data_IF_714813174892
#
_entry.id   IF_714813174892
#
_cell.length_a   1.000
_cell.length_b   1.000
_cell.length_c   1.000
_cell.angle_alpha   90.00
_cell.angle_beta   90.00
_cell.angle_gamma   90.00
#
_symmetry.space_group_name_H-M   'P 1'
#
loop_
_entity.id
_entity.type
_entity.pdbx_description
1 polymer ?
#
# COMPACT_ATOMS: atom_id res chain seq x y z
N UNK A 1 36.84 3.18 13.55
CA UNK A 1 37.50 4.50 13.74
C UNK A 1 38.28 4.64 12.50
N UNK A 2 38.51 5.74 12.40
CA UNK A 2 39.37 6.52 11.43
C UNK A 2 40.36 7.18 11.22
N UNK A 3 41.56 6.50 11.59
CA UNK A 3 43.11 7.25 11.91
C UNK A 3 43.51 7.96 10.88
N UNK A 4 44.61 9.12 11.33
CA UNK A 4 45.31 9.95 10.12
C UNK A 4 46.44 8.85 10.20
N UNK A 5 47.26 7.98 10.91
CA UNK A 5 47.99 7.03 10.64
C UNK A 5 47.47 6.36 9.76
N UNK A 6 46.53 5.73 9.67
CA UNK A 6 46.28 4.72 8.62
C UNK A 6 45.47 5.05 7.10
N UNK A 7 45.20 6.46 7.08
CA UNK A 7 45.39 6.88 5.89
C UNK A 7 46.14 6.69 4.43
N UNK A 8 47.24 6.51 4.89
CA UNK A 8 48.02 5.55 3.26
C UNK A 8 47.62 4.21 3.38
N UNK A 9 46.86 3.28 4.44
CA UNK A 9 46.36 1.90 3.55
C UNK A 9 44.91 2.23 3.78
N UNK A 10 44.29 2.15 2.32
CA UNK A 10 42.81 2.23 2.40
C UNK A 10 42.31 0.82 3.06
N UNK A 11 43.07 -0.13 2.87
CA UNK A 11 42.26 -1.62 3.10
C UNK A 11 42.50 -1.91 4.83
N UNK A 12 43.14 -1.16 5.52
CA UNK A 12 43.41 -1.10 7.27
C UNK A 12 42.67 0.29 7.50
N UNK A 13 42.37 1.14 6.92
CA UNK A 13 42.03 2.95 6.99
C UNK A 13 40.53 2.67 8.44
N UNK A 14 39.67 1.79 8.14
CA UNK A 14 38.89 1.33 9.43
C UNK A 14 39.34 0.43 10.43
N UNK A 15 38.91 1.30 11.55
CA UNK A 15 38.78 -0.08 12.74
C UNK A 15 37.49 -0.54 13.08
N UNK A 16 37.57 -1.72 13.24
CA UNK A 16 36.21 -2.39 13.74
C UNK A 16 36.09 -3.02 15.16
N UNK A 17 35.64 -2.21 15.96
CA UNK A 17 35.42 -2.52 17.73
C UNK A 17 33.87 -3.32 17.90
N UNK A 18 33.83 -4.38 18.19
CA UNK A 18 32.98 -4.78 18.94
C UNK A 18 32.68 -4.45 19.93
N UNK A 19 31.33 -3.96 20.18
CA UNK A 19 30.27 -3.37 21.13
C UNK A 19 29.58 -4.22 22.42
N UNK A 20 29.72 -4.23 23.22
CA UNK A 20 28.71 -5.27 23.66
C UNK A 20 27.38 -5.07 23.97
N UNK A 21 26.66 -6.42 23.95
CA UNK A 21 25.00 -6.26 23.96
C UNK A 21 24.51 -5.67 24.82
N UNK A 22 24.65 -4.69 25.91
CA UNK A 22 24.81 -4.58 26.71
C UNK A 22 24.69 -3.16 26.61
N UNK A 23 23.44 -2.55 26.39
CA UNK A 23 23.08 -0.78 26.02
C UNK A 23 23.88 0.12 26.82
N UNK A 24 23.77 -0.31 28.27
CA UNK A 24 24.80 0.69 29.07
C UNK A 24 26.45 0.50 28.82
N UNK A 25 26.99 -0.82 28.80
CA UNK A 25 28.24 -1.20 28.54
C UNK A 25 28.71 -0.49 27.46
N UNK A 26 28.00 -0.88 26.27
CA UNK A 26 28.19 -0.13 24.95
C UNK A 26 28.62 1.09 24.94
N UNK A 27 27.49 1.95 25.59
CA UNK A 27 27.60 3.41 25.75
C UNK A 27 28.85 3.68 26.59
N UNK A 28 29.43 3.42 27.57
CA UNK A 28 30.63 3.07 28.16
C UNK A 28 31.25 3.12 27.13
N UNK A 29 31.42 1.74 26.31
CA UNK A 29 32.70 1.83 25.43
C UNK A 29 33.38 2.80 24.55
N UNK A 30 31.62 3.02 24.05
CA UNK A 30 31.80 4.29 22.95
C UNK A 30 32.70 5.61 23.67
N UNK A 31 32.16 6.09 24.70
CA UNK A 31 32.72 7.08 25.65
C UNK A 31 33.96 6.73 25.93
N UNK A 32 34.88 5.58 26.45
CA UNK A 32 35.64 4.95 26.45
C UNK A 32 36.50 5.27 25.17
N UNK A 33 35.99 4.64 24.30
CA UNK A 33 36.75 4.52 22.82
C UNK A 33 37.37 6.47 22.25
N UNK A 34 36.20 6.94 22.46
CA UNK A 34 36.41 8.37 21.69
C UNK A 34 36.34 9.30 22.83
N UNK A 35 37.37 9.45 23.86
CA UNK A 35 37.36 10.41 24.87
C UNK A 35 37.89 11.36 24.49
N UNK A 36 38.75 11.97 23.17
CA UNK A 36 39.72 12.43 22.14
C UNK A 36 38.87 13.56 21.29
N UNK A 37 37.71 12.27 21.10
CA UNK A 37 36.87 12.66 19.57
C UNK A 37 35.93 14.65 20.30
N UNK A 38 35.53 15.23 18.86
CA UNK A 38 34.38 16.02 19.14
C UNK A 38 32.93 15.33 19.49
N UNK A 39 32.73 16.13 20.74
CA UNK A 39 31.70 16.04 21.93
C UNK A 39 30.17 15.88 20.23
N UNK A 40 30.30 16.41 19.68
CA UNK A 40 29.29 16.17 18.51
C UNK A 40 29.53 14.63 18.18
N UNK A 41 30.40 13.99 17.31
CA UNK A 41 30.94 13.18 17.08
C UNK A 41 30.08 11.81 17.98
N UNK A 42 30.67 12.23 19.17
CA UNK A 42 30.43 10.62 19.86
C UNK A 42 28.88 11.18 20.35
N UNK A 43 27.98 12.37 20.73
CA UNK A 43 26.79 11.97 20.90
C UNK A 43 25.97 11.93 19.33
N UNK A 44 26.54 11.70 18.24
CA UNK A 44 25.88 11.32 16.86
C UNK A 44 26.15 10.20 16.45
N UNK A 45 27.50 9.11 17.52
CA UNK A 45 27.76 7.68 17.51
C UNK A 45 26.45 7.41 18.80
N UNK A 46 26.81 7.66 19.76
CA UNK A 46 25.16 7.57 20.84
C UNK A 46 23.87 7.11 20.03
N UNK A 47 23.40 8.19 19.49
CA UNK A 47 22.29 8.37 19.43
C UNK A 47 22.43 7.04 18.28
N UNK A 48 23.08 6.78 17.09
CA UNK A 48 22.76 6.00 16.18
C UNK A 48 23.16 4.35 16.59
N UNK A 49 23.82 4.49 17.94
CA UNK A 49 23.51 2.94 18.64
C UNK A 49 22.19 2.73 19.05
N UNK A 50 21.69 3.88 19.78
CA UNK A 50 20.19 3.65 20.28
C UNK A 50 19.36 3.08 19.35
N UNK A 51 19.65 3.80 17.63
CA UNK A 51 18.78 3.59 16.93
C UNK A 51 18.93 2.66 16.17
N UNK A 52 20.16 1.84 15.74
CA UNK A 52 20.58 0.62 15.48
C UNK A 52 20.21 -0.81 16.63
N UNK A 53 20.02 -0.57 17.97
CA UNK A 53 19.42 -1.11 19.18
C UNK A 53 17.79 -1.37 19.03
N UNK A 54 17.27 0.06 18.64
CA UNK A 54 15.95 -0.08 18.56
C UNK A 54 15.28 -1.17 17.12
N UNK A 55 16.23 -0.78 15.88
CA UNK A 55 15.83 -1.65 14.96
C UNK A 55 15.98 -3.17 14.91
N UNK A 56 17.18 -3.26 15.85
CA UNK A 56 16.97 -4.73 16.10
C UNK A 56 16.19 -5.39 16.76
N UNK A 57 15.49 -4.57 17.85
CA UNK A 57 14.40 -5.05 19.09
C UNK A 57 13.09 -5.26 18.02
N UNK A 58 13.04 -4.02 16.88
CA UNK A 58 11.48 -3.97 16.12
C UNK A 58 11.92 -5.44 14.84
N UNK A 59 12.93 -5.92 14.30
CA UNK A 59 13.19 -6.89 13.83
C UNK A 59 13.29 -8.00 14.17
N UNK A 60 13.45 -8.16 15.69
CA UNK A 60 13.20 -9.61 16.46
C UNK A 60 11.94 -9.63 16.87
N UNK A 61 11.14 -8.86 16.68
CA UNK A 61 9.48 -8.30 17.00
C UNK A 61 8.93 -8.72 15.98
N UNK A 62 9.37 -8.22 14.77
CA UNK A 62 8.49 -8.50 13.27
C UNK A 62 9.20 -9.88 12.75
N UNK A 63 10.05 -10.50 13.80
CA UNK A 63 10.89 -12.24 12.86
C UNK A 63 9.33 -13.16 13.76
N UNK A 64 8.90 -12.80 15.56
CA UNK A 64 8.17 -13.25 16.07
C UNK A 64 6.81 -13.26 15.87
N UNK A 65 6.30 -11.74 15.19
CA UNK A 65 5.46 -11.77 14.58
C UNK A 65 5.08 -12.64 13.41
N UNK A 66 3.92 -13.46 13.23
CA UNK A 66 2.98 -14.62 12.34
C UNK A 66 2.76 -13.56 11.12
N UNK A 67 3.53 -13.55 10.21
CA UNK A 67 2.85 -13.03 8.63
C UNK A 67 2.24 -13.75 8.44
N UNK A 68 0.58 -13.28 8.49
CA UNK A 68 -1.10 -14.03 7.68
C UNK A 68 -0.99 -13.69 6.02
N UNK A 69 -0.51 -12.70 5.89
CA UNK A 69 -0.59 -12.23 4.73
C UNK A 69 0.87 -11.65 3.82
N UNK A 70 1.51 -11.82 3.02
CA UNK A 70 2.86 -11.55 2.17
C UNK A 70 2.31 -10.56 1.16
N UNK A 71 2.93 -9.62 0.90
CA UNK A 71 2.82 -9.12 0.06
C UNK A 71 3.33 -9.53 -1.65
N UNK A 72 2.26 -9.61 -2.67
CA UNK A 72 2.71 -10.33 -4.01
C UNK A 72 2.64 -8.80 -4.43
N UNK A 73 3.60 -9.05 -5.45
CA UNK A 73 3.39 -8.20 -7.27
C UNK A 73 2.38 -8.80 -7.96
N UNK A 74 1.59 -8.54 -8.54
CA UNK A 74 0.49 -8.40 -9.52
C UNK A 74 0.78 -7.38 -10.58
N UNK A 75 1.71 -8.09 -11.93
CA UNK A 75 2.10 -7.69 -12.57
C UNK A 75 0.66 -7.15 -13.75
N UNK A 76 0.96 -5.99 -13.79
CA UNK A 76 -0.95 -5.50 -15.06
C UNK A 76 -1.31 -6.11 -16.47
N UNK A 77 -0.59 -6.34 -16.99
CA UNK A 77 -0.60 -7.61 -17.53
C UNK A 77 -1.47 -8.84 -17.25
N UNK A 78 -0.87 -9.52 -16.35
CA UNK A 78 -1.50 -10.69 -15.79
C UNK A 78 -2.77 -10.32 -14.97
N UNK A 79 -2.67 -9.00 -14.80
CA UNK A 79 -4.72 -8.39 -14.35
C UNK A 79 -5.37 -8.64 -15.31
N UNK A 80 -4.86 -7.45 -16.22
CA UNK A 80 -5.54 -7.55 -17.99
C UNK A 80 -5.90 -8.48 -18.42
N UNK A 81 -5.02 -9.93 -18.56
CA UNK A 81 -5.33 -11.03 -18.82
C UNK A 81 -6.42 -11.59 -17.98
N UNK A 82 -6.18 -11.86 -17.03
CA UNK A 82 -7.07 -12.07 -15.78
C UNK A 82 -8.39 -11.60 -16.09
N UNK A 83 -8.63 -10.28 -16.03
CA UNK A 83 -10.09 -9.57 -16.18
C UNK A 83 -10.70 -9.96 -18.05
N UNK A 84 -9.98 -10.21 -18.62
CA UNK A 84 -10.23 -10.54 -20.06
C UNK A 84 -10.62 -11.87 -19.90
N UNK A 85 -10.02 -12.64 -19.54
CA UNK A 85 -10.18 -14.41 -19.42
C UNK A 85 -12.09 -14.35 -18.90
N UNK A 86 -11.72 -13.32 -17.43
CA UNK A 86 -13.06 -13.74 -16.59
C UNK A 86 -14.31 -13.06 -17.53
N UNK A 87 -13.92 -12.26 -17.97
CA UNK A 87 -15.04 -11.49 -18.92
C UNK A 87 -15.24 -12.66 -20.06
N UNK A 88 -14.56 -13.14 -20.58
CA UNK A 88 -15.00 -14.18 -21.98
C UNK A 88 -15.51 -15.55 -20.93
N UNK A 89 -14.88 -16.00 -19.47
CA UNK A 89 -15.58 -17.42 -19.18
C UNK A 89 -17.15 -16.72 -18.70
N UNK A 90 -17.27 -15.82 -17.80
CA UNK A 90 -18.77 -14.71 -17.90
C UNK A 90 -19.66 -15.60 -19.38
N UNK A 91 -19.45 -14.44 -20.53
CA UNK A 91 -19.90 -14.80 -21.24
C UNK A 91 -20.40 -16.27 -21.92
N UNK A 92 -19.60 -17.00 -21.90
CA UNK A 92 -19.04 -18.67 -22.84
C UNK A 92 -20.19 -19.29 -21.71
N UNK A 93 -20.20 -18.91 -20.25
CA UNK A 93 -20.63 -20.05 -19.00
C UNK A 93 -22.26 -20.29 -18.86
N UNK A 94 -22.97 -18.57 -19.65
CA UNK A 94 -24.44 -18.37 -19.91
C UNK A 94 -25.14 -18.69 -18.24
N UNK A 95 -24.45 -18.17 -17.09
CA UNK A 95 -24.71 -19.34 -16.10
C UNK A 95 -26.50 -18.78 -15.73
N UNK A 96 -27.34 -18.21 -16.09
CA UNK A 96 -28.74 -17.75 -15.98
C UNK A 96 -29.18 -18.70 -16.86
N UNK A 97 -28.63 -19.49 -17.88
CA UNK A 97 -29.86 -20.34 -18.79
C UNK A 97 -29.18 -22.07 -18.27
N UNK A 98 -28.00 -21.97 -17.75
CA UNK A 98 -27.59 -23.10 -16.93
C UNK A 98 -28.51 -23.12 -15.73
N UNK A 99 -28.50 -22.44 -14.74
CA UNK A 99 -29.62 -22.41 -13.89
C UNK A 99 -30.65 -22.76 -14.23
N UNK A 100 -31.30 -21.92 -15.20
CA UNK A 100 -32.98 -22.02 -15.56
C UNK A 100 -33.11 -23.85 -15.49
N UNK A 101 -32.05 -24.59 -16.52
CA UNK A 101 -32.12 -25.75 -16.85
C UNK A 101 -31.75 -26.46 -15.79
N UNK A 102 -31.21 -26.87 -14.41
CA UNK A 102 -31.16 -27.38 -13.19
C UNK A 102 -32.46 -27.17 -12.51
N UNK A 103 -32.99 -25.61 -12.64
CA UNK A 103 -34.11 -25.27 -12.17
C UNK A 103 -35.56 -26.05 -12.62
N UNK A 104 -35.75 -26.05 -13.62
CA UNK A 104 -36.48 -27.19 -15.01
C UNK A 104 -35.82 -28.59 -14.09
N UNK A 105 -35.19 -28.85 -14.64
CA UNK A 105 -34.49 -30.61 -13.94
C UNK A 105 -35.23 -30.98 -12.76
N UNK A 106 -34.88 -30.10 -11.81
CA UNK A 106 -35.18 -30.25 -10.32
C UNK A 106 -36.93 -30.28 -10.13
N UNK A 107 -37.55 -29.36 -10.65
CA UNK A 107 -38.61 -29.36 -10.56
C UNK A 107 -39.46 -30.46 -12.14
N UNK A 108 -38.81 -31.02 -12.67
CA UNK A 108 -39.23 -32.10 -13.25
C UNK A 108 -38.81 -33.26 -12.38
N UNK A 109 -37.70 -33.73 -11.73
CA UNK A 109 -37.21 -34.66 -10.81
C UNK A 109 -38.81 -35.01 -9.29
N UNK A 110 -39.75 -33.65 -9.47
CA UNK A 110 -40.40 -34.28 -8.54
C UNK A 110 -39.98 -33.46 -6.93
N UNK A 111 -38.67 -32.73 -6.74
CA UNK A 111 -37.67 -32.89 -5.51
C UNK A 111 -38.66 -31.78 -4.59
N UNK A 112 -39.69 -30.42 -5.43
CA UNK A 112 -40.78 -30.12 -4.64
C UNK A 112 -41.87 -30.44 -4.32
N UNK A 113 -42.00 -31.58 -4.86
CA UNK A 113 -43.58 -32.75 -4.19
C UNK A 113 -44.80 -31.99 -5.46
N UNK A 114 -45.68 -32.79 -5.18
CA UNK A 114 -47.19 -32.27 -5.77
C UNK A 114 -47.47 -31.39 -5.72
N UNK A 115 -47.08 -30.26 -5.10
CA UNK A 115 -47.56 -28.72 -5.80
C UNK A 115 -46.50 -27.09 -5.22
N UNK A 116 -45.45 -27.30 -6.09
CA UNK A 116 -44.60 -26.44 -5.49
C UNK A 116 -44.76 -24.83 -5.45
N UNK A 117 -44.71 -24.28 -4.10
CA UNK A 117 -45.52 -23.16 -3.59
C UNK A 117 -45.72 -22.28 -4.35
N UNK A 118 -44.73 -21.84 -5.14
CA UNK A 118 -44.64 -20.01 -6.19
C UNK A 118 -44.62 -21.10 -7.63
N UNK A 119 -45.05 -21.70 -7.73
CA UNK A 119 -45.52 -22.03 -9.56
C UNK A 119 -46.91 -22.03 -10.13
N UNK A 120 -47.54 -21.26 -10.34
CA UNK A 120 -48.73 -21.54 -10.90
C UNK A 120 -49.04 -22.54 -11.54
N UNK A 121 -50.52 -23.15 -11.29
CA UNK A 121 -50.73 -24.44 -12.05
C UNK A 121 -50.94 -24.77 -13.42
N UNK A 122 -51.48 -23.31 -13.97
CA UNK A 122 -51.28 -23.52 -15.39
C UNK A 122 -50.09 -23.20 -16.22
N UNK A 123 -49.31 -22.59 -15.37
CA UNK A 123 -47.92 -22.01 -15.53
C UNK A 123 -47.10 -23.92 -15.94
N UNK A 124 -47.10 -24.50 -14.66
CA UNK A 124 -46.87 -26.07 -14.45
C UNK A 124 -47.24 -26.78 -15.75
N UNK A 125 -48.68 -26.93 -15.93
CA UNK A 125 -49.25 -28.03 -17.31
C UNK A 125 -48.61 -27.08 -18.43
N UNK A 126 -48.07 -25.66 -19.00
CA UNK A 126 -47.93 -25.48 -19.81
C UNK A 126 -46.31 -25.37 -19.94
N UNK A 127 -45.57 -25.68 -18.90
CA UNK A 127 -44.06 -26.05 -19.24
C UNK A 127 -43.91 -27.64 -19.36
N UNK A 128 -44.34 -28.27 -18.31
CA UNK A 128 -44.68 -29.46 -18.99
C UNK A 128 -44.94 -30.02 -20.58
N UNK A 129 -45.76 -29.22 -21.03
CA UNK A 129 -46.66 -29.90 -22.39
C UNK A 129 -45.22 -28.88 -23.29
N UNK A 130 -44.37 -27.74 -23.10
CA UNK A 130 -43.96 -27.09 -23.79
C UNK A 130 -42.42 -27.53 -24.14
N UNK A 131 -41.96 -28.14 -23.02
CA UNK A 131 -40.23 -28.50 -23.23
C UNK A 131 -39.84 -29.57 -23.49
N UNK A 132 -41.15 -30.53 -23.92
CA UNK A 132 -41.11 -31.72 -24.86
C UNK A 132 -40.61 -31.30 -26.19
N UNK A 133 -41.11 -30.39 -26.51
CA UNK A 133 -40.77 -29.58 -27.82
C UNK A 133 -39.53 -29.02 -28.51
N UNK A 134 -39.11 -28.28 -27.07
CA UNK A 134 -38.20 -26.95 -27.42
C UNK A 134 -36.75 -27.69 -26.96
N UNK A 135 -36.45 -28.46 -26.68
CA UNK A 135 -35.73 -29.43 -25.94
C UNK A 135 -34.25 -29.65 -27.31
N UNK A 136 -35.06 -29.89 -28.64
CA UNK A 136 -34.37 -29.75 -29.61
C UNK A 136 -34.08 -28.89 -30.67
N UNK A 137 -34.38 -27.54 -30.47
CA UNK A 137 -34.20 -26.76 -31.14
C UNK A 137 -33.33 -25.74 -30.40
N UNK A 138 -32.36 -25.73 -29.50
CA UNK A 138 -31.71 -24.46 -28.74
C UNK A 138 -30.17 -24.32 -29.10
N UNK A 139 -29.96 -25.65 -29.73
CA UNK A 139 -28.10 -26.21 -29.89
C UNK A 139 -27.63 -25.00 -31.09
N UNK A 140 -28.97 -24.08 -32.08
CA UNK A 140 -28.03 -23.69 -33.09
C UNK A 140 -28.03 -21.85 -32.91
N UNK A 141 -27.79 -21.80 -31.77
CA UNK A 141 -27.59 -20.34 -31.56
C UNK A 141 -25.90 -20.18 -31.28
N UNK A 142 -25.07 -20.77 -31.97
CA UNK A 142 -23.85 -21.00 -31.68
C UNK A 142 -22.88 -20.59 -32.54
N UNK A 143 -22.96 -18.78 -32.84
CA UNK A 143 -22.05 -17.94 -33.62
C UNK A 143 -22.31 -16.48 -33.22
N UNK A 144 -20.93 -15.55 -32.25
CA UNK A 144 -20.44 -14.27 -32.93
C UNK A 144 -20.27 -13.78 -31.74
N UNK A 145 -19.02 -14.42 -30.93
CA UNK A 145 -17.89 -14.38 -30.22
C UNK A 145 -16.78 -14.20 -30.13
N UNK A 146 -15.81 -14.08 -31.84
CA UNK A 146 -14.67 -13.70 -32.23
C UNK A 146 -14.74 -13.36 -33.14
N UNK A 147 -15.23 -11.65 -32.67
CA UNK A 147 -14.82 -10.87 -33.28
C UNK A 147 -14.54 -9.19 -32.55
N UNK A 148 -13.25 -9.95 -31.72
CA UNK A 148 -12.53 -8.51 -30.85
C UNK A 148 -11.20 -9.43 -30.74
N UNK A 149 -10.84 -9.85 -32.05
CA UNK A 149 -9.63 -10.52 -32.33
C UNK A 149 -8.47 -9.59 -32.73
N UNK A 150 -8.59 -8.57 -32.78
CA UNK A 150 -7.43 -7.15 -33.77
C UNK A 150 -6.89 -6.49 -33.27
N UNK A 151 -6.72 -6.33 -31.53
CA UNK A 151 -6.00 -5.37 -30.85
C UNK A 151 -4.77 -6.10 -29.85
N UNK A 152 -4.37 -7.25 -30.50
CA UNK A 152 -2.76 -7.78 -29.98
C UNK A 152 -2.52 -8.06 -31.88
N UNK A 153 -2.42 -6.85 -32.04
CA UNK A 153 -1.36 -6.72 -33.32
C UNK A 153 -0.68 -5.29 -33.13
N UNK A 154 0.17 -5.44 -31.82
CA UNK A 154 0.72 -3.97 -31.40
C UNK A 154 1.95 -4.75 -31.37
N UNK A 155 2.50 -5.56 -31.98
CA UNK A 155 4.12 -5.92 -32.04
C UNK A 155 4.97 -5.48 -32.94
N UNK A 156 4.64 -3.93 -33.06
CA UNK A 156 5.16 -2.51 -34.06
C UNK A 156 5.25 -1.44 -33.13
N UNK A 157 4.92 -0.68 -31.93
CA UNK A 157 5.37 0.65 -31.64
C UNK A 157 6.63 0.56 -31.14
N UNK A 158 8.05 0.29 -32.13
CA UNK A 158 9.03 0.76 -31.18
C UNK A 158 9.19 2.12 -31.23
N UNK A 159 9.16 2.59 -29.95
CA UNK A 159 9.53 3.87 -28.84
C UNK A 159 10.75 4.03 -28.89
N UNK A 160 11.38 5.06 -30.61
CA UNK A 160 12.33 5.78 -30.11
C UNK A 160 12.43 6.45 -28.96
N UNK A 161 13.36 5.93 -28.32
CA UNK A 161 14.14 7.36 -27.12
C UNK A 161 14.98 8.30 -27.87
N UNK A 162 14.00 9.08 -28.49
CA UNK A 162 14.79 10.05 -29.02
C UNK A 162 16.13 10.67 -27.56
N UNK A 163 17.46 10.22 -27.73
CA UNK A 163 18.21 11.30 -27.24
C UNK A 163 18.21 12.48 -27.16
N UNK A 164 17.16 13.12 -26.65
CA UNK A 164 17.26 14.68 -26.68
C UNK A 164 18.23 14.97 -25.20
N UNK A 165 19.27 14.83 -25.89
CA UNK A 165 20.38 15.17 -24.71
C UNK A 165 20.74 16.91 -24.95
N UNK A 166 19.62 17.27 -24.14
CA UNK A 166 19.95 19.01 -23.65
C UNK A 166 19.48 18.84 -22.17
N UNK A 167 20.35 18.83 -21.38
CA UNK A 167 20.33 19.64 -19.41
C UNK A 167 19.64 19.58 -18.88
N UNK A 168 19.21 18.50 -18.06
CA UNK A 168 19.16 17.82 -16.73
C UNK A 168 20.03 18.84 -15.89
N UNK A 169 20.53 19.79 -16.08
CA UNK A 169 21.00 20.70 -14.79
C UNK A 169 20.70 20.86 -13.47
N UNK A 170 20.22 20.14 -12.97
CA UNK A 170 19.70 20.62 -11.40
C UNK A 170 19.81 21.13 -10.92
N UNK A 171 19.09 22.42 -10.61
CA UNK A 171 19.30 23.84 -10.09
C UNK A 171 19.93 23.51 -8.86
N UNK A 172 21.12 24.38 -8.71
CA UNK A 172 22.22 24.17 -7.22
C UNK A 172 21.65 24.73 -6.49
N UNK A 173 20.14 25.98 -6.65
CA UNK A 173 19.39 26.35 -5.86
C UNK A 173 18.43 25.82 -4.82
N UNK A 174 17.83 24.62 -5.33
CA UNK A 174 16.72 23.67 -4.84
C UNK A 174 17.62 22.74 -3.74
N UNK A 175 19.03 22.38 -4.15
CA UNK A 175 19.46 21.18 -3.21
C UNK A 175 20.41 22.68 -2.37
N UNK A 176 20.81 23.83 -2.37
CA UNK A 176 21.28 24.52 -1.21
C UNK A 176 19.84 24.78 -0.26
N UNK A 177 18.51 24.88 -0.63
CA UNK A 177 17.53 25.17 -0.57
C UNK A 177 17.20 23.48 0.47
N UNK A 178 17.44 22.66 0.32
CA UNK A 178 17.02 21.52 1.56
C UNK A 178 18.50 21.12 2.10
N UNK A 179 19.43 22.06 2.55
CA UNK A 179 20.38 22.29 3.45
C UNK A 179 20.42 22.76 4.53
N UNK A 180 19.56 23.91 4.08
CA UNK A 180 19.60 25.27 4.82
C UNK A 180 18.30 24.63 6.30
N UNK A 181 17.13 24.14 5.43
CA UNK A 181 15.53 23.10 6.48
C UNK A 181 16.68 22.13 7.60
N UNK A 182 17.45 21.77 6.84
CA UNK A 182 18.10 21.11 8.12
C UNK A 182 19.52 21.53 9.18
N UNK A 183 19.63 22.78 9.34
CA UNK A 183 19.99 23.63 10.20
C UNK A 183 19.33 23.95 10.75
N UNK A 184 18.05 24.78 10.50
CA UNK A 184 17.18 25.81 11.91
C UNK A 184 16.36 25.18 13.05
N UNK A 185 16.50 23.48 13.47
CA UNK A 185 16.26 23.28 14.32
C UNK A 185 17.07 23.00 15.80
N UNK A 186 17.72 23.56 16.78
CA UNK A 186 17.76 23.43 17.86
C UNK A 186 18.72 23.91 18.69
N UNK A 187 18.03 25.16 19.99
CA UNK A 187 18.49 26.11 20.65
C UNK A 187 18.63 27.19 20.78
N UNK A 188 18.00 28.06 22.00
CA UNK A 188 17.88 28.15 23.33
C UNK A 188 16.53 28.89 23.89
N UNK A 189 15.76 28.39 24.60
CA UNK A 189 16.48 28.48 26.16
C UNK A 189 16.24 29.54 26.82
N UNK A 190 15.34 30.59 27.43
CA UNK A 190 14.65 30.51 28.55
C UNK A 190 14.45 32.35 28.85
N UNK A 191 12.38 32.06 29.03
CA UNK A 191 13.04 33.41 30.58
C UNK A 191 10.93 33.58 30.90
N UNK A 192 11.23 33.22 32.39
CA UNK A 192 10.39 33.23 32.86
C UNK A 192 9.46 34.88 33.32
N UNK A 193 8.13 34.89 33.65
CA UNK A 193 7.49 36.04 34.70
C UNK A 193 6.10 36.18 34.53
N UNK A 194 5.23 35.41 35.16
CA UNK A 194 3.94 36.01 36.42
C UNK A 194 3.49 37.35 36.18
N UNK A 195 2.46 37.38 35.82
CA UNK A 195 0.92 38.51 36.62
C UNK A 195 0.29 38.90 35.35
N UNK A 196 -1.14 38.51 35.45
CA UNK A 196 -2.39 39.50 35.85
C UNK A 196 -3.06 40.33 34.81
N UNK A 197 -4.54 40.15 34.72
CA UNK A 197 -5.31 41.54 34.79
C UNK A 197 -6.02 42.47 33.70
N UNK A 198 -7.07 42.21 33.24
CA UNK A 198 -8.11 42.72 32.77
C UNK A 198 -7.99 43.40 31.32
N UNK A 199 -9.41 43.53 30.82
CA UNK A 199 -9.91 44.52 30.19
C UNK A 199 -9.84 44.89 28.53
N UNK A 200 -10.68 44.70 27.79
CA UNK A 200 -11.93 45.97 26.74
C UNK A 200 -11.03 46.33 25.75
N UNK A 201 -12.10 46.51 24.63
CA UNK A 201 -12.17 47.36 23.52
C UNK A 201 -11.55 47.43 22.72
N UNK A 202 -12.35 47.48 21.56
CA UNK A 202 -12.23 48.28 19.97
C UNK A 202 -11.66 48.60 19.29
N UNK A 203 -11.13 48.61 17.95
CA UNK A 203 -11.36 49.11 16.50
C UNK A 203 -10.44 48.89 15.33
N UNK A 204 -10.83 48.81 13.95
CA UNK A 204 -10.19 49.63 13.13
C UNK A 204 -8.67 49.91 12.66
N UNK A 205 -8.67 48.63 11.92
CA UNK A 205 -8.30 49.32 10.11
C UNK A 205 -7.16 49.58 9.69
N UNK A 206 -7.08 48.82 8.90
CA UNK A 206 -6.63 48.97 7.00
C UNK A 206 -5.63 47.81 6.20
N UNK A 207 -5.67 47.10 5.18
CA UNK A 207 -5.64 47.20 3.80
C UNK A 207 -4.36 46.22 4.20
N UNK A 208 -4.73 44.81 3.66
CA UNK A 208 -4.24 44.34 2.20
C UNK A 208 -2.38 43.89 1.94
N UNK A 209 -2.61 42.36 1.81
CA UNK A 209 -1.85 41.82 0.95
C UNK A 209 -2.48 40.33 0.99
N UNK A 210 -2.88 39.91 -0.32
CA UNK A 210 -3.52 38.86 -0.87
C UNK A 210 -2.31 37.99 -1.16
N UNK A 211 -1.92 36.89 0.28
CA UNK A 211 -1.40 35.75 0.56
C UNK A 211 -1.95 34.40 -0.03
N UNK A 212 -2.21 33.71 -0.72
CA UNK A 212 -2.88 32.50 -1.06
C UNK A 212 -2.29 31.63 -0.31
N UNK A 213 -3.32 31.15 0.87
CA UNK A 213 -3.05 30.17 1.83
C UNK A 213 -2.97 29.27 1.02
N UNK A 214 -2.06 28.02 1.06
CA UNK A 214 -1.49 26.88 0.27
C UNK A 214 -2.08 25.94 1.38
N UNK A 215 -3.79 25.50 0.75
CA UNK A 215 -4.36 24.45 1.42
C UNK A 215 -3.92 23.14 2.05
N UNK A 216 -2.88 22.99 2.94
CA UNK A 216 -2.38 21.80 2.72
C UNK A 216 -2.92 20.63 3.08
N UNK A 217 -3.37 19.52 1.62
CA UNK A 217 -4.18 18.56 1.27
C UNK A 217 -3.82 17.40 2.76
N UNK A 218 -5.25 17.49 3.40
CA UNK A 218 -4.78 16.32 4.38
C UNK A 218 -4.92 14.88 3.78
N UNK A 219 -3.83 14.38 3.83
CA UNK A 219 -3.64 12.67 3.51
C UNK A 219 -5.42 11.84 3.73
N UNK A 220 -5.39 11.22 2.61
CA UNK A 220 -6.86 10.12 2.90
C UNK A 220 -6.80 9.61 4.33
N UNK A 221 -7.96 9.66 5.50
CA UNK A 221 -7.99 9.00 6.30
C UNK A 221 -8.18 7.72 6.11
N UNK A 222 -8.13 6.55 6.36
CA UNK A 222 -8.33 4.83 5.73
C UNK A 222 -8.72 4.27 7.11
N UNK A 223 -10.02 4.48 7.65
CA UNK A 223 -10.83 3.96 8.13
C UNK A 223 -11.19 2.13 8.10
N UNK A 224 -10.08 1.27 8.93
CA UNK A 224 -10.09 0.09 8.73
C UNK A 224 -11.07 -0.29 9.72
N UNK A 225 -11.95 -0.91 9.76
CA UNK A 225 -12.89 -1.86 10.62
C UNK A 225 -12.65 -3.25 10.32
N UNK A 226 -12.04 -3.55 12.07
CA UNK A 226 -11.62 -4.64 12.06
C UNK A 226 -12.95 -5.77 12.51
N UNK A 227 -13.15 -6.18 12.09
CA UNK A 227 -14.47 -7.04 12.58
C UNK A 227 -13.48 -8.15 13.58
N UNK A 228 -13.92 -8.27 14.90
CA UNK A 228 -13.35 -8.98 15.63
C UNK A 228 -14.44 -10.56 15.59
N UNK A 229 -13.75 -11.50 14.92
CA UNK A 229 -14.67 -13.07 15.18
C UNK A 229 -14.66 -13.26 16.60
N UNK A 230 -15.76 -13.31 17.38
CA UNK A 230 -16.34 -13.73 18.75
C UNK A 230 -15.23 -15.19 18.95
N UNK A 231 -13.98 -15.19 19.66
CA UNK A 231 -13.73 -16.83 20.39
C UNK A 231 -15.14 -17.75 20.71
N UNK A 232 -15.07 -18.65 19.73
CA UNK A 232 -15.38 -19.97 19.64
C UNK A 232 -14.42 -20.66 21.42
N UNK A 233 -15.41 -20.38 22.50
CA UNK A 233 -15.54 -21.40 23.76
C UNK A 233 -15.55 -22.55 23.43
N UNK A 234 -14.92 -23.26 23.11
CA UNK A 234 -14.91 -25.02 23.42
C UNK A 234 -15.10 -25.58 24.57
N UNK A 235 -16.12 -25.65 24.72
CA UNK A 235 -16.89 -26.45 25.95
C UNK A 235 -15.78 -27.24 26.66
#
# INVERSE_FOLDING_TARGET
MKTAERAHMPNRLWERIKLSRNYNKALEQVDQHLLYWNKFLIHKCKQRLTRLTQVAITERRLALREDERHYVGVAPKVKRREETRERKALAAARIEKAIEKELLERLKSGAYGDKPLNVDEKIWKKVLGKVGEEDESEDEEEEDWDEEEEEESDEGEVEYVEDDGDDDLVDMEDLERWLDDSEGNSSEEESDSESDDSSDDNSKGRKRSKSSKEVKRRRPRIEVEIEEEPNVVTR
#
